data_IF_899757944170
#
_entry.id   IF_899757944170
#
_cell.length_a   1.000
_cell.length_b   1.000
_cell.length_c   1.000
_cell.angle_alpha   90.00
_cell.angle_beta   90.00
_cell.angle_gamma   90.00
#
_symmetry.space_group_name_H-M   'P 1'
#
loop_
_entity.id
_entity.type
_entity.pdbx_description
1 polymer ?
#
# COMPACT_ATOMS: atom_id res chain seq x y z
N UNK A 1 -14.97 62.21 3.28
CA UNK A 1 -16.47 61.56 3.34
C UNK A 1 -16.99 61.03 2.32
N UNK A 2 -17.13 59.79 2.05
CA UNK A 2 -16.51 58.34 2.38
C UNK A 2 -15.62 58.31 0.98
N UNK A 3 -15.06 56.99 1.70
CA UNK A 3 -13.91 56.24 0.48
C UNK A 3 -14.67 55.01 0.26
N UNK A 4 -15.09 55.20 -1.43
CA UNK A 4 -15.46 53.86 -1.93
C UNK A 4 -14.49 52.25 -1.30
N UNK A 5 -14.90 51.52 -0.54
CA UNK A 5 -14.91 50.64 -0.19
C UNK A 5 -14.59 49.64 -0.70
N UNK A 6 -13.72 48.95 -1.08
CA UNK A 6 -12.87 47.42 -1.66
C UNK A 6 -14.21 46.26 -0.92
N UNK A 7 -14.99 46.53 -1.84
CA UNK A 7 -15.29 45.09 -1.52
C UNK A 7 -14.69 43.65 -2.37
N UNK A 8 -14.05 43.29 -1.37
CA UNK A 8 -13.21 41.99 -1.85
C UNK A 8 -14.29 41.02 -1.45
N UNK A 9 -15.25 40.73 -2.25
CA UNK A 9 -15.92 39.50 -1.77
C UNK A 9 -15.35 38.04 -2.08
N UNK A 10 -14.67 37.89 -1.49
CA UNK A 10 -13.74 36.35 -1.66
C UNK A 10 -14.96 35.77 -1.23
N UNK A 11 -16.00 34.87 -2.60
CA UNK A 11 -15.97 33.78 -2.02
C UNK A 11 -15.90 32.66 -1.09
N UNK A 12 -16.52 32.75 -0.27
CA UNK A 12 -16.60 31.23 0.87
C UNK A 12 -16.84 29.94 0.07
N UNK A 13 -17.61 30.26 -1.00
CA UNK A 13 -17.63 28.71 -1.82
C UNK A 13 -16.41 28.70 -2.00
N UNK A 14 -16.05 29.51 -2.97
CA UNK A 14 -14.71 29.68 -3.88
C UNK A 14 -13.44 29.07 -3.01
N UNK A 15 -13.35 29.31 -1.47
CA UNK A 15 -12.20 28.87 -0.59
C UNK A 15 -12.41 27.58 -0.16
N UNK A 16 -13.79 26.88 -0.35
CA UNK A 16 -13.87 25.81 -0.01
C UNK A 16 -13.33 24.11 -1.26
N UNK A 17 -13.73 24.37 -2.20
CA UNK A 17 -13.27 23.97 -3.36
C UNK A 17 -11.45 23.85 -3.60
N UNK A 18 -11.21 25.19 -3.55
CA UNK A 18 -9.90 25.26 -3.53
C UNK A 18 -9.39 24.58 -2.83
N UNK A 19 -9.49 24.92 -0.83
CA UNK A 19 -8.99 23.92 -0.11
C UNK A 19 -9.06 22.00 -0.57
N UNK A 20 -10.14 21.24 -0.84
CA UNK A 20 -10.41 20.40 -1.41
C UNK A 20 -9.43 19.84 -2.34
N UNK A 21 -9.48 21.11 -3.47
CA UNK A 21 -8.08 21.24 -4.34
C UNK A 21 -6.27 20.37 -4.32
N UNK A 22 -6.76 21.53 -3.66
CA UNK A 22 -5.60 21.71 -2.33
C UNK A 22 -5.10 20.25 -1.76
N UNK A 23 -5.89 19.90 -1.11
CA UNK A 23 -5.75 18.13 -0.20
C UNK A 23 -5.60 17.16 -1.21
N UNK A 24 -6.34 17.02 -2.25
CA UNK A 24 -6.08 16.17 -3.05
C UNK A 24 -5.01 15.93 -3.83
N UNK A 25 -4.19 17.40 -4.33
CA UNK A 25 -3.41 17.22 -5.18
C UNK A 25 -2.11 16.97 -4.28
N UNK A 26 -2.12 17.35 -3.16
CA UNK A 26 -1.23 16.85 -1.59
C UNK A 26 -0.85 15.96 -1.53
N UNK A 27 -2.43 15.00 -1.56
CA UNK A 27 -2.21 13.29 -1.41
C UNK A 27 -1.69 12.72 -3.06
N UNK A 28 -1.91 13.40 -3.67
CA UNK A 28 -1.81 13.03 -5.01
C UNK A 28 -0.13 12.78 -5.14
N UNK A 29 0.37 14.24 -4.86
CA UNK A 29 1.99 14.78 -5.04
C UNK A 29 2.39 13.78 -4.11
N UNK A 30 2.06 13.61 -2.49
CA UNK A 30 3.00 12.58 -1.41
C UNK A 30 3.06 11.16 -2.55
N UNK A 31 1.62 10.97 -2.98
CA UNK A 31 1.72 9.21 -3.32
C UNK A 31 2.43 8.62 -4.37
N UNK A 32 2.34 10.31 -5.80
CA UNK A 32 4.25 9.77 -6.82
C UNK A 32 5.49 9.96 -6.02
N UNK A 33 5.56 10.91 -5.29
CA UNK A 33 6.87 11.02 -4.57
C UNK A 33 7.64 9.64 -4.03
N UNK A 34 6.62 9.55 -2.89
CA UNK A 34 6.68 7.80 -2.28
C UNK A 34 6.90 6.44 -3.43
N UNK A 35 5.99 6.60 -4.40
CA UNK A 35 6.51 5.31 -5.27
C UNK A 35 8.10 5.93 -6.20
N UNK A 36 7.77 6.72 -6.59
CA UNK A 36 8.89 6.87 -7.42
C UNK A 36 10.36 6.89 -6.72
N UNK A 37 10.30 7.66 -5.47
CA UNK A 37 11.10 6.89 -4.13
C UNK A 37 11.28 5.67 -4.27
N UNK A 38 10.78 4.91 -3.45
CA UNK A 38 10.57 3.68 -3.49
C UNK A 38 10.71 2.31 -4.34
N UNK A 39 10.87 2.95 -5.92
CA UNK A 39 10.89 2.40 -7.15
C UNK A 39 12.87 2.45 -7.21
N UNK A 40 12.86 3.74 -6.91
CA UNK A 40 14.59 4.07 -7.21
C UNK A 40 15.45 3.04 -5.94
N UNK A 41 14.42 2.71 -4.96
CA UNK A 41 15.14 2.26 -3.70
C UNK A 41 15.47 0.70 -4.25
N UNK A 42 14.32 0.47 -4.58
CA UNK A 42 13.98 -0.98 -4.81
C UNK A 42 15.35 -1.12 -6.03
N UNK A 43 15.47 -0.84 -6.94
CA UNK A 43 16.67 -0.67 -7.80
C UNK A 43 18.05 -0.77 -7.66
N UNK A 44 18.17 0.25 -6.05
CA UNK A 44 19.05 -0.06 -5.68
C UNK A 44 20.07 -0.57 -4.74
N UNK A 45 18.94 -0.93 -3.93
CA UNK A 45 19.13 -1.86 -2.74
C UNK A 45 18.81 -3.40 -3.10
N UNK A 46 18.49 -4.02 -3.99
CA UNK A 46 18.05 -5.28 -4.54
C UNK A 46 19.04 -5.52 -5.12
N UNK A 47 20.25 -6.51 -4.58
CA UNK A 47 21.36 -7.33 -6.05
C UNK A 47 21.02 -8.28 -6.60
N UNK A 48 19.17 -8.90 -6.53
CA UNK A 48 19.01 -10.32 -7.67
C UNK A 48 17.30 -9.73 -7.70
N UNK A 49 17.09 -9.64 -9.07
CA UNK A 49 15.52 -9.53 -9.44
C UNK A 49 14.65 -10.27 -9.82
N UNK A 50 15.06 -11.60 -9.11
CA UNK A 50 14.36 -12.58 -9.48
C UNK A 50 13.07 -12.93 -8.29
N UNK A 51 12.66 -12.57 -7.64
CA UNK A 51 12.11 -12.74 -6.32
C UNK A 51 10.92 -12.24 -6.54
N UNK A 52 9.61 -12.96 -5.81
CA UNK A 52 8.58 -12.34 -6.25
C UNK A 52 7.82 -11.16 -5.34
N UNK A 53 8.45 -10.91 -4.01
CA UNK A 53 8.48 -10.02 -3.32
C UNK A 53 8.79 -8.67 -4.46
N UNK A 54 10.31 -8.63 -4.90
CA UNK A 54 10.79 -7.56 -5.62
C UNK A 54 9.66 -7.19 -6.93
N UNK A 55 9.26 -8.26 -7.55
CA UNK A 55 8.45 -7.64 -8.91
C UNK A 55 7.27 -7.07 -8.30
N UNK A 56 6.43 -7.63 -6.93
CA UNK A 56 4.88 -7.54 -6.24
C UNK A 56 5.57 -6.08 -5.92
N UNK A 57 6.30 -5.70 -5.13
CA UNK A 57 6.62 -4.07 -4.60
C UNK A 57 6.80 -3.37 -5.46
N UNK A 58 7.57 -3.80 -6.90
CA UNK A 58 8.10 -2.64 -8.03
C UNK A 58 6.75 -2.44 -8.81
N UNK A 59 6.10 -3.61 -9.08
CA UNK A 59 4.58 -3.33 -9.92
C UNK A 59 3.54 -2.43 -8.91
N UNK A 60 3.70 -2.95 -8.09
CA UNK A 60 2.21 -1.85 -6.76
C UNK A 60 2.51 -0.46 -6.70
N UNK A 61 4.16 -0.04 -6.82
CA UNK A 61 4.50 1.17 -6.53
C UNK A 61 4.52 2.08 -7.98
N UNK A 62 4.91 1.24 -9.08
CA UNK A 62 4.59 1.72 -10.44
C UNK A 62 3.18 2.04 -10.43
N UNK A 63 1.97 1.06 -10.09
CA UNK A 63 0.76 1.15 -10.86
C UNK A 63 -0.04 2.56 -9.91
N UNK A 64 0.54 3.12 -8.91
CA UNK A 64 0.01 3.54 -7.96
C UNK A 64 0.46 5.12 -8.73
N UNK A 65 1.31 4.84 -9.57
CA UNK A 65 1.32 6.34 -10.67
C UNK A 65 -0.08 6.53 -11.41
N UNK A 66 -0.17 5.79 -12.61
CA UNK A 66 -1.46 5.59 -13.45
C UNK A 66 -2.21 5.82 -12.55
N UNK A 67 -2.81 5.11 -11.27
CA UNK A 67 -4.08 5.33 -10.78
C UNK A 67 -4.50 6.64 -10.56
N UNK A 68 -3.19 7.40 -9.78
CA UNK A 68 -3.70 8.52 -9.48
C UNK A 68 -3.59 9.28 -9.97
N UNK A 69 -3.02 9.69 -11.71
CA UNK A 69 -3.27 9.85 -12.58
C UNK A 69 -4.63 10.31 -13.36
N UNK A 70 -4.65 8.97 -13.72
CA UNK A 70 -5.95 8.76 -14.42
C UNK A 70 -7.65 9.62 -13.31
N UNK A 71 -7.22 9.81 -12.02
CA UNK A 71 -7.75 10.20 -10.88
C UNK A 71 -7.61 11.88 -10.78
N UNK A 72 -6.41 12.40 -11.25
CA UNK A 72 -6.03 13.52 -11.42
C UNK A 72 -6.59 14.57 -12.31
N UNK A 73 -6.79 13.92 -13.53
CA UNK A 73 -7.14 14.00 -15.04
C UNK A 73 -8.77 13.55 -15.09
N UNK A 74 -9.89 13.26 -14.22
CA UNK A 74 -10.83 13.10 -14.24
C UNK A 74 -11.24 14.25 -12.98
N UNK A 75 -10.89 14.08 -11.68
CA UNK A 75 -10.95 15.18 -10.78
C UNK A 75 -10.70 16.85 -11.22
N UNK A 76 -9.23 17.02 -11.99
CA UNK A 76 -9.29 18.63 -12.44
C UNK A 76 -10.21 18.79 -14.07
N UNK A 77 -10.58 17.64 -14.13
CA UNK A 77 -11.27 17.84 -15.48
C UNK A 77 -10.64 18.53 -16.89
N UNK A 78 -9.51 17.79 -17.11
CA UNK A 78 -8.02 17.74 -17.86
C UNK A 78 -8.89 17.09 -19.22
N UNK A 79 -8.63 16.05 -18.95
CA UNK A 79 -8.94 14.87 -19.68
C UNK A 79 -9.95 13.72 -19.42
N UNK A 80 -11.56 14.03 -19.28
CA UNK A 80 -12.50 13.48 -18.49
C UNK A 80 -12.99 12.25 -19.97
N UNK A 81 -12.07 11.29 -20.11
CA UNK A 81 -13.02 10.19 -21.21
C UNK A 81 -12.45 9.04 -20.58
N UNK A 82 -12.71 7.65 -21.44
CA UNK A 82 -12.45 6.72 -21.47
C UNK A 82 -11.02 6.38 -21.38
N UNK A 83 -10.01 7.09 -21.97
CA UNK A 83 -8.86 7.29 -21.83
C UNK A 83 -7.96 7.63 -20.35
N UNK A 84 -8.74 8.24 -19.50
CA UNK A 84 -8.38 8.48 -18.10
C UNK A 84 -8.74 7.54 -17.25
N UNK A 85 -9.59 6.72 -17.37
CA UNK A 85 -10.74 5.92 -17.11
C UNK A 85 -10.02 4.39 -17.39
N UNK A 86 -9.01 3.81 -18.82
CA UNK A 86 -8.53 3.27 -18.51
C UNK A 86 -7.09 3.57 -17.88
N UNK A 87 -6.86 4.73 -18.14
CA UNK A 87 -5.22 4.64 -16.97
C UNK A 87 -5.67 4.18 -15.52
N UNK A 88 -6.82 4.79 -14.99
CA UNK A 88 -6.83 4.74 -13.93
C UNK A 88 -7.09 3.32 -13.54
N UNK A 89 -8.06 2.64 -14.49
CA UNK A 89 -8.57 1.22 -13.89
C UNK A 89 -7.27 -0.01 -13.42
N UNK A 90 -6.42 0.26 -15.29
CA UNK A 90 -5.12 -0.60 -15.04
C UNK A 90 -4.01 -0.19 -13.99
N UNK A 91 -3.96 0.87 -13.37
CA UNK A 91 -3.29 1.44 -12.38
C UNK A 91 -3.88 0.68 -11.00
N UNK A 92 -4.93 0.80 -10.59
CA UNK A 92 -5.89 0.40 -9.63
C UNK A 92 -5.78 -1.43 -9.38
N UNK A 93 -5.65 -2.16 -10.75
CA UNK A 93 -5.53 -3.50 -10.34
C UNK A 93 -4.04 -3.74 -10.10
N UNK A 94 -3.21 -3.03 -10.63
CA UNK A 94 -1.79 -3.43 -10.07
C UNK A 94 -1.49 -3.07 -8.81
N UNK A 95 -1.89 -2.05 -8.34
CA UNK A 95 -1.98 -1.52 -7.02
C UNK A 95 -2.09 -2.37 -6.10
N UNK A 96 -4.18 -2.43 -5.45
CA UNK A 96 -4.41 -3.15 -4.93
C UNK A 96 -3.54 -4.53 -5.01
N UNK A 97 -4.07 -5.06 -5.68
CA UNK A 97 -3.78 -6.43 -6.23
C UNK A 97 -1.91 -6.47 -6.23
N UNK A 98 -1.07 -6.02 -6.28
CA UNK A 98 0.53 -6.05 -5.85
C UNK A 98 0.82 -5.66 -4.61
N UNK A 99 0.12 -4.81 -4.14
CA UNK A 99 0.26 -4.79 -2.44
C UNK A 99 -0.26 -6.08 -1.56
N UNK A 100 -1.10 -6.65 -2.31
CA UNK A 100 -2.05 -8.19 -1.17
C UNK A 100 -0.30 -8.98 -1.88
N UNK A 101 0.23 -9.01 -2.97
CA UNK A 101 0.98 -9.47 -3.40
C UNK A 101 2.45 -9.61 -2.23
N UNK A 102 2.52 -8.15 -2.30
CA UNK A 102 3.50 -7.78 -1.39
C UNK A 102 3.39 -8.75 0.11
N UNK A 103 2.19 -8.22 0.24
CA UNK A 103 2.03 -8.71 1.80
C UNK A 103 2.46 -10.17 1.92
N UNK A 104 1.53 -11.30 0.84
CA UNK A 104 1.53 -12.64 0.73
C UNK A 104 3.03 -12.78 0.61
N UNK A 105 3.93 -12.39 -0.35
CA UNK A 105 5.61 -12.71 -0.46
C UNK A 105 6.15 -12.47 1.01
N UNK A 106 5.50 -11.80 1.84
CA UNK A 106 5.98 -11.31 3.13
C UNK A 106 5.82 -12.57 4.05
N UNK A 107 4.72 -13.04 3.98
CA UNK A 107 3.99 -13.95 4.78
C UNK A 107 4.55 -15.61 4.39
N UNK A 108 5.07 -15.92 3.03
CA UNK A 108 5.91 -16.62 2.65
C UNK A 108 7.21 -16.75 3.56
N UNK A 109 8.02 -15.85 4.05
CA UNK A 109 8.87 -15.83 4.76
C UNK A 109 8.92 -16.25 6.17
N UNK A 110 7.71 -15.79 6.72
CA UNK A 110 7.77 -16.34 8.07
C UNK A 110 6.77 -17.25 8.57
N UNK A 111 5.50 -17.64 7.52
CA UNK A 111 5.21 -18.95 7.69
C UNK A 111 5.73 -20.13 7.00
N UNK A 112 5.83 -21.23 7.68
CA UNK A 112 6.17 -22.30 7.07
C UNK A 112 5.67 -23.06 6.42
N UNK A 113 4.03 -22.87 7.02
CA UNK A 113 2.55 -23.79 6.34
C UNK A 113 2.48 -23.98 5.21
N UNK A 114 2.62 -24.62 3.69
CA UNK A 114 2.12 -24.32 2.70
C UNK A 114 0.71 -24.55 2.51
N UNK A 115 -0.14 -25.19 4.03
CA UNK A 115 -1.35 -24.85 3.48
C UNK A 115 -1.77 -23.79 3.88
N UNK A 116 -1.41 -22.81 4.67
CA UNK A 116 -1.91 -21.51 4.79
C UNK A 116 -1.25 -20.35 3.90
N UNK A 117 -0.03 -20.81 3.00
CA UNK A 117 0.00 -20.27 1.99
C UNK A 117 -0.68 -20.17 0.73
N UNK A 118 -0.70 -21.51 0.44
CA UNK A 118 -1.60 -22.03 -0.66
C UNK A 118 -3.42 -20.94 -0.76
N UNK A 119 -4.14 -21.24 0.43
CA UNK A 119 -5.53 -20.87 0.57
C UNK A 119 -5.12 -19.37 0.74
N UNK A 120 -4.01 -18.44 1.22
CA UNK A 120 -4.22 -16.98 1.49
C UNK A 120 -3.97 -16.53 -0.27
N UNK A 121 -3.07 -17.33 -0.67
CA UNK A 121 -2.83 -16.69 -2.30
C UNK A 121 -4.45 -17.08 -3.17
N UNK A 122 -5.02 -18.10 -2.96
CA UNK A 122 -6.55 -18.30 -3.69
C UNK A 122 -7.11 -17.11 -3.21
N UNK A 123 -7.23 -17.06 -2.12
CA UNK A 123 -8.11 -15.58 -1.66
C UNK A 123 -7.71 -14.37 -2.21
N UNK A 124 -6.50 -13.92 -2.69
CA UNK A 124 -6.23 -13.22 -3.55
C UNK A 124 -6.27 -13.32 -4.68
N UNK A 125 -6.19 -14.21 -5.28
CA UNK A 125 -6.49 -14.61 -7.43
C UNK A 125 -8.05 -14.60 -7.05
N UNK A 126 -8.91 -15.21 -6.14
CA UNK A 126 -10.56 -14.92 -6.29
C UNK A 126 -11.37 -13.54 -5.58
N UNK A 127 -10.62 -12.97 -5.28
CA UNK A 127 -11.04 -11.54 -4.85
C UNK A 127 -10.66 -10.74 -6.35
N UNK A 128 -9.77 -10.90 -6.70
CA UNK A 128 -8.99 -9.98 -7.51
C UNK A 128 -10.52 -9.99 -8.86
N UNK A 129 -10.53 -11.51 -9.18
CA UNK A 129 -11.12 -11.74 -9.97
C UNK A 129 -12.88 -10.88 -9.63
N UNK A 130 -13.39 -11.41 -8.45
CA UNK A 130 -14.86 -11.26 -8.58
C UNK A 130 -14.77 -9.35 -7.73
N UNK A 131 -13.72 -8.86 -7.65
CA UNK A 131 -14.10 -7.58 -7.40
C UNK A 131 -13.38 -6.66 -8.64
N UNK A 132 -12.53 -6.74 -9.15
CA UNK A 132 -11.95 -5.67 -9.64
C UNK A 132 -12.76 -5.94 -11.73
N UNK A 133 -13.07 -7.49 -11.59
CA UNK A 133 -13.88 -7.49 -13.18
C UNK A 133 -15.01 -6.53 -13.03
N UNK A 134 -15.96 -7.00 -12.29
CA UNK A 134 -17.43 -5.88 -11.94
C UNK A 134 -17.32 -4.66 -11.92
N UNK A 135 -16.06 -4.19 -11.02
CA UNK A 135 -15.94 -2.42 -10.87
C UNK A 135 -15.56 -2.06 -12.30
N UNK A 136 -14.68 -2.67 -12.73
CA UNK A 136 -13.73 -2.18 -13.94
C UNK A 136 -15.63 -2.23 -15.00
N UNK A 137 -16.33 -3.11 -15.42
CA UNK A 137 -17.58 -2.78 -16.10
C UNK A 137 -18.08 -1.68 -15.67
N UNK A 138 -18.61 -1.62 -14.46
CA UNK A 138 -19.36 -0.14 -13.84
C UNK A 138 -18.78 0.81 -13.97
N UNK A 139 -17.51 1.05 -13.61
CA UNK A 139 -16.81 2.39 -14.31
C UNK A 139 -16.82 2.80 -15.30
N UNK A 140 -16.24 2.27 -16.32
CA UNK A 140 -16.72 2.30 -17.92
C UNK A 140 -17.99 2.57 -18.02
N UNK A 141 -18.96 1.70 -17.56
CA UNK A 141 -20.63 2.25 -17.80
C UNK A 141 -20.77 3.07 -17.31
N UNK A 142 -20.19 4.20 -16.13
CA UNK A 142 -20.38 5.35 -15.81
C UNK A 142 -20.28 6.35 -16.51
N UNK A 143 -18.78 5.83 -17.41
CA UNK A 143 -19.00 7.43 -18.49
C UNK A 143 -19.60 6.78 -19.85
N UNK A 144 -20.60 5.85 -19.99
CA UNK A 144 -21.02 5.81 -21.33
C UNK A 144 -22.25 6.56 -20.96
N UNK A 145 -22.75 6.64 -22.25
CA UNK A 145 -24.45 7.11 -22.82
C UNK A 145 -25.22 6.75 -21.77
N UNK A 146 -25.36 5.91 -21.17
CA UNK A 146 -26.30 4.89 -20.35
C UNK A 146 -25.84 5.20 -18.87
N UNK A 147 -24.96 6.04 -18.76
CA UNK A 147 -24.06 6.69 -17.26
C UNK A 147 -25.13 6.41 -16.05
N UNK A 148 -26.35 6.78 -16.15
CA UNK A 148 -27.54 6.74 -14.92
C UNK A 148 -27.64 5.31 -14.29
N UNK A 149 -27.24 3.98 -15.39
CA UNK A 149 -28.07 2.89 -14.67
C UNK A 149 -26.50 2.30 -13.98
N UNK A 150 -25.80 2.83 -14.74
CA UNK A 150 -23.81 2.37 -13.92
C UNK A 150 -23.67 2.87 -12.90
N UNK A 151 -23.83 4.51 -12.76
CA UNK A 151 -23.34 5.46 -11.67
C UNK A 151 -23.83 5.01 -10.01
N UNK A 152 -25.06 4.58 -10.09
CA UNK A 152 -25.41 3.92 -8.99
C UNK A 152 -24.94 2.90 -8.30
N UNK A 153 -24.74 1.48 -9.26
CA UNK A 153 -24.48 0.50 -9.13
C UNK A 153 -22.94 0.24 -8.69
N UNK A 154 -21.91 1.37 -9.23
CA UNK A 154 -21.01 1.75 -9.51
C UNK A 154 -20.54 2.26 -7.94
N UNK A 155 -21.23 2.92 -7.29
CA UNK A 155 -21.11 3.79 -5.91
C UNK A 155 -21.65 2.34 -4.96
N UNK A 156 -22.28 1.77 -5.25
CA UNK A 156 -22.69 0.75 -4.11
C UNK A 156 -21.37 -0.37 -4.30
N UNK A 157 -21.21 -0.60 -5.42
CA UNK A 157 -20.07 -1.76 -5.93
C UNK A 157 -18.67 -1.67 -4.90
N UNK A 158 -18.81 -0.21 -5.17
CA UNK A 158 -17.08 0.42 -4.78
C UNK A 158 -17.08 0.63 -3.31
N UNK A 159 -17.81 0.55 -2.58
CA UNK A 159 -18.14 0.39 -1.04
C UNK A 159 -18.08 -0.83 -0.48
N UNK A 160 -18.26 -1.97 -1.55
CA UNK A 160 -18.48 -3.03 -0.90
C UNK A 160 -16.81 -3.62 -1.38
N UNK A 161 -16.59 -3.84 -2.83
CA UNK A 161 -15.31 -4.25 -3.02
C UNK A 161 -13.97 -3.42 -2.49
N UNK A 162 -14.50 -2.33 -1.63
CA UNK A 162 -13.63 -1.21 -1.02
C UNK A 162 -13.07 -2.28 1.03
N UNK A 163 -14.25 -2.61 1.04
CA UNK A 163 -14.69 -3.97 2.29
C UNK A 163 -14.02 -5.20 2.18
N UNK A 164 -14.12 -5.64 0.80
CA UNK A 164 -13.52 -6.63 0.15
C UNK A 164 -12.00 -6.95 0.47
N UNK A 165 -11.61 -5.99 -0.46
CA UNK A 165 -10.13 -5.92 -0.41
C UNK A 165 -9.57 -5.63 1.14
N UNK A 166 -9.92 -4.64 2.05
CA UNK A 166 -9.67 -4.33 3.13
C UNK A 166 -9.44 -5.62 4.41
N UNK A 167 -10.93 -6.29 3.65
CA UNK A 167 -10.69 -7.59 4.79
C UNK A 167 -9.79 -8.13 4.35
N UNK A 168 -9.68 -8.89 2.91
CA UNK A 168 -8.12 -9.67 2.37
C UNK A 168 -6.97 -8.89 2.95
N UNK A 169 -6.76 -7.93 3.51
CA UNK A 169 -5.36 -7.24 3.62
C UNK A 169 -5.19 -7.53 5.08
N UNK A 170 -6.56 -7.22 5.98
CA UNK A 170 -6.79 -7.36 7.57
C UNK A 170 -6.56 -9.05 7.89
N UNK A 171 -6.81 -9.77 7.07
CA UNK A 171 -6.57 -11.21 6.91
C UNK A 171 -5.01 -11.58 6.80
N UNK A 172 -4.71 -11.40 5.94
CA UNK A 172 -3.41 -11.68 5.59
C UNK A 172 -2.13 -10.70 6.87
N UNK A 173 -2.68 -9.81 7.83
CA UNK A 173 -2.32 -8.61 8.18
C UNK A 173 -1.86 -9.57 9.77
N UNK A 174 -3.19 -9.79 9.77
CA UNK A 174 -3.21 -11.18 11.37
C UNK A 174 -2.51 -12.03 11.23
N UNK A 175 -2.58 -13.06 10.11
CA UNK A 175 -1.62 -14.49 9.76
C UNK A 175 -0.61 -13.89 10.02
N UNK A 176 0.29 -12.85 9.51
CA UNK A 176 1.97 -12.52 9.42
C UNK A 176 1.72 -12.05 11.06
N UNK A 177 0.37 -10.94 11.94
CA UNK A 177 1.26 -11.19 13.12
C UNK A 177 1.17 -11.96 13.97
N UNK A 178 0.48 -13.11 13.95
CA UNK A 178 0.34 -14.32 14.60
C UNK A 178 1.46 -15.32 14.81
N UNK A 179 2.05 -15.21 13.20
CA UNK A 179 3.08 -15.80 13.49
C UNK A 179 4.27 -15.23 13.68
N UNK A 180 4.82 -13.63 13.42
CA UNK A 180 5.37 -13.28 13.93
C UNK A 180 5.92 -13.24 15.33
N UNK A 181 4.36 -13.07 16.12
CA UNK A 181 4.51 -13.46 17.65
C UNK A 181 4.39 -15.26 18.35
N UNK A 182 4.23 -16.02 17.72
CA UNK A 182 4.64 -17.31 18.16
C UNK A 182 6.55 -17.39 17.92
N UNK A 183 6.88 -16.76 16.46
CA UNK A 183 8.61 -16.70 16.22
C UNK A 183 9.66 -15.84 17.42
N UNK A 184 8.83 -14.39 17.95
CA UNK A 184 8.97 -13.72 19.34
C UNK A 184 9.31 -14.64 20.34
N UNK A 185 8.12 -15.76 20.38
CA UNK A 185 8.13 -16.59 21.58
C UNK A 185 9.09 -17.64 21.89
N UNK A 186 9.67 -18.08 21.04
CA UNK A 186 10.63 -18.97 20.74
C UNK A 186 12.08 -18.26 20.83
N UNK A 187 12.56 -17.39 20.80
CA UNK A 187 13.73 -16.52 21.11
C UNK A 187 14.12 -16.27 22.45
N UNK A 188 15.32 -16.56 22.79
CA UNK A 188 15.61 -16.39 24.31
C UNK A 188 16.16 -14.74 24.17
N UNK A 189 15.80 -14.45 25.99
CA UNK A 189 15.63 -13.09 26.11
C UNK A 189 16.78 -12.18 25.55
N UNK A 190 16.84 -11.10 24.18
CA UNK A 190 17.55 -10.38 23.78
C UNK A 190 17.45 -9.37 22.59
N UNK A 191 18.35 -8.08 22.65
CA UNK A 191 17.91 -7.63 21.41
C UNK A 191 16.88 -7.55 20.09
N UNK A 192 16.52 -8.96 19.68
CA UNK A 192 15.65 -9.25 18.94
C UNK A 192 14.40 -8.84 19.00
N UNK A 193 13.65 -8.69 20.02
CA UNK A 193 12.28 -8.50 20.75
C UNK A 193 12.11 -7.22 20.36
N UNK A 194 12.93 -6.16 20.07
CA UNK A 194 12.53 -5.21 19.97
C UNK A 194 12.47 -4.75 17.85
N UNK A 195 12.94 -5.47 17.33
CA UNK A 195 12.79 -5.76 16.22
C UNK A 195 11.18 -6.32 15.80
N UNK A 196 11.29 -7.05 16.71
CA UNK A 196 9.68 -8.33 16.19
C UNK A 196 8.58 -7.35 17.01
N UNK A 197 8.75 -6.37 18.15
CA UNK A 197 7.79 -5.42 18.21
C UNK A 197 7.38 -4.39 17.21
N UNK A 198 8.51 -3.57 16.69
CA UNK A 198 8.42 -2.92 15.77
C UNK A 198 8.00 -3.29 14.26
N UNK A 199 8.08 -4.41 14.53
CA UNK A 199 6.76 -5.62 12.97
C UNK A 199 5.48 -5.41 13.27
N UNK A 200 5.22 -6.17 14.72
CA UNK A 200 4.00 -6.04 15.06
C UNK A 200 3.44 -4.39 14.92
N UNK A 201 3.82 -3.87 15.47
CA UNK A 201 3.51 -2.04 15.36
C UNK A 201 3.05 -1.40 13.78
N UNK A 202 4.38 -1.25 13.43
CA UNK A 202 3.97 -1.07 11.41
C UNK A 202 2.59 -2.21 10.95
N UNK A 203 3.06 -3.33 11.55
CA UNK A 203 1.62 -4.32 10.76
C UNK A 203 0.05 -3.69 11.36
N UNK A 204 0.17 -3.38 13.09
CA UNK A 204 -0.93 -2.63 13.53
C UNK A 204 -1.55 -1.05 12.40
N UNK A 205 -0.27 -0.59 12.44
CA UNK A 205 -0.74 0.82 11.49
C UNK A 205 -1.17 0.32 10.51
N UNK A 206 -0.75 -0.12 9.44
CA UNK A 206 -1.65 -0.73 8.23
C UNK A 206 -2.89 -1.32 8.58
N UNK A 207 -3.25 -2.01 9.39
CA UNK A 207 -4.66 -1.77 10.11
C UNK A 207 -5.67 -1.12 10.10
N UNK A 208 -5.07 0.30 11.04
CA UNK A 208 -5.37 1.28 11.08
C UNK A 208 -5.74 2.00 10.17
N UNK A 209 -4.56 2.12 8.77
CA UNK A 209 -4.81 3.16 7.56
C UNK A 209 -5.90 2.23 6.74
N UNK A 210 -6.11 0.99 6.92
CA UNK A 210 -7.07 0.40 6.18
C UNK A 210 -8.69 0.88 6.48
N UNK A 211 -9.00 0.84 7.53
CA UNK A 211 -9.94 1.26 8.76
C UNK A 211 -10.02 2.88 8.06
N UNK A 212 -9.27 3.76 7.78
CA UNK A 212 -9.62 5.11 7.61
C UNK A 212 -9.99 5.49 6.23
N UNK A 213 -8.99 4.56 5.26
CA UNK A 213 -9.23 4.52 3.66
C UNK A 213 -10.77 4.35 3.90
N UNK A 214 -11.18 3.25 4.30
CA UNK A 214 -12.73 2.80 4.46
C UNK A 214 -13.61 3.70 5.02
N UNK A 215 -13.34 4.58 6.25
CA UNK A 215 -14.07 5.33 6.50
C UNK A 215 -14.15 6.85 5.85
N UNK A 216 -13.23 6.79 5.73
CA UNK A 216 -13.39 8.56 4.08
C UNK A 216 -14.09 7.61 2.80
N UNK A 217 -14.47 7.15 2.73
CA UNK A 217 -15.65 6.48 1.75
C UNK A 217 -16.83 6.39 2.23
N UNK A 218 -16.87 5.81 3.28
CA UNK A 218 -18.38 6.23 3.71
C UNK A 218 -18.98 7.24 4.15
N UNK A 219 -18.44 8.16 4.59
CA UNK A 219 -18.07 9.73 4.47
C UNK A 219 -18.75 9.91 3.41
N UNK A 220 -18.78 9.39 2.23
CA UNK A 220 -18.92 10.00 0.64
C UNK A 220 -18.30 10.93 0.29
N UNK A 221 -17.22 11.42 0.68
CA UNK A 221 -16.38 11.98 -0.22
C UNK A 221 -15.25 11.63 -0.76
N UNK A 222 -16.28 11.36 -2.32
CA UNK A 222 -15.37 10.43 -3.32
C UNK A 222 -13.88 11.16 -3.75
N UNK A 223 -13.92 12.23 -4.01
CA UNK A 223 -12.34 12.77 -4.65
C UNK A 223 -11.30 12.44 -3.28
N UNK A 224 -11.77 12.91 -2.23
CA UNK A 224 -10.74 12.91 -0.93
C UNK A 224 -10.50 11.81 -0.67
N UNK A 225 -11.56 10.11 -1.18
CA UNK A 225 -11.54 8.80 -0.66
C UNK A 225 -10.17 8.49 -1.64
N UNK A 226 -10.39 8.96 -3.03
CA UNK A 226 -9.23 8.20 -4.25
C UNK A 226 -8.19 8.59 -4.08
N UNK A 227 -7.74 9.92 -3.46
CA UNK A 227 -6.46 10.35 -3.50
C UNK A 227 -5.91 10.15 -2.42
N UNK A 228 -6.83 10.10 -1.01
CA UNK A 228 -6.50 9.63 0.37
C UNK A 228 -6.10 7.69 -0.07
N UNK A 229 -6.71 7.28 -0.90
CA UNK A 229 -5.94 6.06 -1.03
C UNK A 229 -4.90 5.62 -1.58
N UNK A 230 -4.65 6.45 -3.03
CA UNK A 230 -3.28 6.62 -3.60
C UNK A 230 -2.06 6.56 -2.59
N UNK A 231 -2.28 7.71 -1.64
CA UNK A 231 -1.74 8.41 -0.65
C UNK A 231 -1.17 7.09 0.18
N UNK A 232 -2.34 6.23 1.23
CA UNK A 232 -2.10 5.31 1.93
C UNK A 232 -1.60 4.14 1.61
N UNK A 233 -1.66 3.84 0.32
CA UNK A 233 -1.08 2.57 -0.82
C UNK A 233 0.51 3.36 -0.53
N UNK A 234 0.67 3.89 -1.02
CA UNK A 234 2.23 4.59 -1.17
C UNK A 234 2.80 4.32 0.09
N UNK A 235 2.21 4.60 1.40
CA UNK A 235 3.04 4.66 2.47
C UNK A 235 3.08 3.52 3.02
N UNK A 236 1.57 2.26 2.57
CA UNK A 236 1.89 1.00 2.89
C UNK A 236 3.31 0.22 2.50
N UNK A 237 3.66 0.63 1.12
CA UNK A 237 4.59 -0.15 0.20
C UNK A 237 5.78 0.24 1.27
N UNK A 238 6.26 1.64 1.29
CA UNK A 238 7.08 2.12 1.52
C UNK A 238 7.59 1.66 3.24
N UNK A 239 6.72 1.26 4.19
CA UNK A 239 6.84 0.52 4.91
C UNK A 239 6.98 -0.76 5.05
N UNK A 240 6.66 -1.54 4.03
CA UNK A 240 6.71 -3.15 3.67
C UNK A 240 8.30 -2.91 3.23
N UNK A 241 8.05 -2.42 2.54
CA UNK A 241 10.05 -1.90 2.34
C UNK A 241 11.35 -1.97 3.63
N UNK A 242 10.52 -1.24 4.39
CA UNK A 242 11.57 -0.99 5.49
C UNK A 242 11.46 -2.25 6.41
N UNK A 243 10.39 -2.66 6.39
CA UNK A 243 10.38 -3.92 7.21
C UNK A 243 11.48 -5.16 6.62
N UNK A 244 11.14 -5.38 5.49
CA UNK A 244 12.23 -6.06 4.59
C UNK A 244 13.82 -5.63 4.90
N UNK A 245 13.93 -4.50 4.69
CA UNK A 245 15.67 -3.80 5.12
C UNK A 245 15.67 -4.49 6.39
N UNK A 246 15.10 -4.74 7.64
CA UNK A 246 15.27 -5.50 8.65
C UNK A 246 15.41 -6.70 8.68
N UNK A 247 14.38 -7.51 8.13
CA UNK A 247 14.57 -8.93 8.04
C UNK A 247 16.04 -9.34 7.81
N UNK A 248 16.79 -8.80 6.70
CA UNK A 248 17.51 -9.06 5.62
C UNK A 248 18.64 -8.63 7.35
N UNK A 249 19.02 -7.57 7.60
CA UNK A 249 20.02 -7.56 8.68
C UNK A 249 19.83 -8.48 9.83
N UNK A 250 18.65 -8.91 10.13
CA UNK A 250 18.47 -10.12 11.58
C UNK A 250 19.19 -11.43 10.81
N UNK A 251 19.15 -11.72 9.82
CA UNK A 251 19.79 -12.81 8.73
C UNK A 251 21.03 -12.80 8.68
N UNK A 252 21.91 -11.78 8.59
CA UNK A 252 23.45 -11.57 8.25
C UNK A 252 24.36 -11.17 9.58
N UNK A 253 23.46 -10.84 10.41
CA UNK A 253 24.14 -10.73 12.10
C UNK A 253 24.77 -12.13 12.56
N UNK A 254 23.64 -13.67 12.64
CA UNK A 254 24.33 -14.57 12.82
C UNK A 254 25.94 -14.86 12.16
N UNK A 255 26.52 -14.57 11.51
CA UNK A 255 27.41 -15.10 10.74
C UNK A 255 28.66 -14.39 11.25
N UNK A 256 28.12 -13.14 11.82
CA UNK A 256 29.72 -12.58 12.70
C UNK A 256 29.80 -12.61 13.84
N UNK A 257 28.64 -12.88 14.73
CA UNK A 257 29.00 -13.61 16.00
C UNK A 257 29.77 -14.64 16.44
N UNK A 258 30.36 -15.58 15.21
CA UNK A 258 31.00 -17.06 15.64
C UNK A 258 32.53 -16.96 15.49
N UNK A 259 32.86 -15.54 15.24
CA UNK A 259 34.37 -15.44 15.08
C UNK A 259 35.00 -14.68 15.81
N UNK A 260 34.68 -15.21 16.99
CA UNK A 260 35.91 -15.00 17.86
C UNK A 260 37.20 -15.37 18.01
N UNK A 261 38.19 -14.46 17.88
CA UNK A 261 39.82 -14.97 17.70
C UNK A 261 39.88 -15.17 19.14
N UNK A 262 39.55 -16.26 19.78
CA UNK A 262 39.97 -16.95 20.99
C UNK A 262 41.43 -18.16 21.24
N UNK A 263 41.12 -18.73 20.20
CA UNK A 263 41.92 -20.48 19.71
C UNK A 263 43.62 -20.00 19.55
N UNK A 264 44.25 -18.98 19.42
CA UNK A 264 45.57 -18.61 19.17
C UNK A 264 46.59 -18.18 20.22
N UNK A 265 45.86 -18.24 21.70
CA UNK A 265 46.71 -18.20 22.35
C UNK A 265 47.20 -19.35 23.41
N UNK A 266 47.20 -20.31 23.17
CA UNK A 266 47.31 -21.94 23.66
C UNK A 266 48.72 -22.46 23.29
N UNK A 267 49.56 -22.34 22.55
CA UNK A 267 50.45 -23.26 21.74
C UNK A 267 52.12 -22.54 21.17
N UNK A 268 52.29 -21.83 22.48
CA UNK A 268 53.82 -21.42 21.82
C UNK A 268 54.64 -21.65 23.30
N UNK A 269 54.26 -22.45 24.34
CA UNK A 269 55.05 -22.20 25.74
C UNK A 269 55.25 -24.10 26.16
N UNK A 270 55.62 -24.67 24.79
CA UNK A 270 56.20 -25.65 24.96
C UNK A 270 57.24 -26.34 23.92
N UNK A 271 58.14 -25.55 23.67
CA UNK A 271 59.44 -26.33 22.86
C UNK A 271 61.09 -25.59 22.97
#
# INVERSE_FOLDING_TARGET
MPLTARSDHTQPFQSGEFALECIVATCIGIAWYNCIELVVLCFTTFKRYSGCYFWSLVIASISIVPFALGYALLIFNIFPNYFAVAIEVVGWWGMVTGQSMVLWSRLHLVVHNRRILRWTLIMIIVDAFLFHIPASVLEFGSYSPHAEKFTHAFDIFERIQLVGFSVQEIVLSVIYAWAAVEMLQMLPRGHYKGIFLQLLIINFVMICMDAAVVGVQYAGFFRIHVSVKAMVYSIKLKMEYSILGRLVRVSVVPVLSDYTPSDQAGSMSHM
#
